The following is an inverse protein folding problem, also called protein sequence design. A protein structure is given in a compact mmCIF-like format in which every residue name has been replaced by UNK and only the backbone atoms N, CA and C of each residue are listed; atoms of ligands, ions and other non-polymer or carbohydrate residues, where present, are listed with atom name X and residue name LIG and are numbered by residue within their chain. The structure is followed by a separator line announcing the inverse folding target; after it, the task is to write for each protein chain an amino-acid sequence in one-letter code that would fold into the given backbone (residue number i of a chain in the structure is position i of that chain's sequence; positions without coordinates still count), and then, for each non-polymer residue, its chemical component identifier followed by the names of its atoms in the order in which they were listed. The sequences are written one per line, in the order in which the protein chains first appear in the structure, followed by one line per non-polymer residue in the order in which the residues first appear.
data_IF_853482681587
#
_entry.id   IF_853482681587
#
_cell.length_a   1.000
_cell.length_b   1.000
_cell.length_c   1.000
_cell.angle_alpha   90.00
_cell.angle_beta   90.00
_cell.angle_gamma   90.00
#
_symmetry.space_group_name_H-M   'P 1'
#
loop_
_entity.id
_entity.type
_entity.pdbx_description
1 polymer ?
#
# COMPACT_ATOMS: atom_id res chain seq x y z
N UNK A 1 -4.24 -2.43 -13.09
CA UNK A 1 -5.24 -1.95 -13.56
C UNK A 1 -5.26 -0.88 -11.98
N UNK A 2 -5.47 0.28 -12.51
CA UNK A 2 -5.48 1.47 -11.54
C UNK A 2 -6.66 1.35 -10.30
N UNK A 3 -6.18 0.96 -8.93
CA UNK A 3 -7.54 0.68 -7.70
C UNK A 3 -8.04 1.58 -7.32
N UNK A 4 -7.82 3.40 -8.10
CA UNK A 4 -8.56 4.38 -8.44
C UNK A 4 -9.74 4.23 -9.85
N UNK A 5 -9.72 3.41 -10.88
CA UNK A 5 -10.77 3.28 -11.91
C UNK A 5 -11.35 2.06 -11.45
N UNK A 6 -11.38 1.46 -10.53
CA UNK A 6 -11.98 0.63 -9.82
C UNK A 6 -12.90 0.79 -9.24
N UNK A 7 -12.31 1.74 -8.16
CA UNK A 7 -13.51 2.63 -7.40
C UNK A 7 -14.11 3.61 -7.36
N UNK A 8 -13.56 4.21 -8.59
CA UNK A 8 -14.35 5.27 -9.42
C UNK A 8 -15.28 5.27 -10.10
N UNK A 9 -15.40 3.81 -10.65
CA UNK A 9 -16.76 3.19 -11.78
C UNK A 9 -17.74 2.80 -10.57
N UNK A 10 -17.14 2.08 -9.49
CA UNK A 10 -18.23 1.84 -8.25
C UNK A 10 -18.95 2.73 -7.37
N UNK A 11 -18.01 4.24 -7.24
CA UNK A 11 -18.77 5.14 -6.65
C UNK A 11 -19.59 5.74 -8.10
N UNK A 12 -19.43 5.85 -9.09
CA UNK A 12 -20.51 6.35 -9.92
C UNK A 12 -21.65 5.39 -10.69
N UNK A 13 -21.45 3.68 -10.28
CA UNK A 13 -22.21 3.00 -10.19
C UNK A 13 -23.37 3.10 -8.94
N UNK A 14 -22.90 3.07 -8.03
CA UNK A 14 -23.88 3.56 -6.79
C UNK A 14 -24.48 5.32 -7.04
N UNK A 15 -23.57 6.18 -7.74
CA UNK A 15 -24.61 7.43 -8.00
C UNK A 15 -25.74 7.02 -9.21
N UNK A 16 -25.14 6.18 -9.88
CA UNK A 16 -26.32 5.99 -11.00
C UNK A 16 -27.34 4.68 -10.52
N UNK A 17 -27.03 3.96 -9.42
CA UNK A 17 -28.34 3.31 -8.67
C UNK A 17 -29.00 4.47 -7.95
N UNK A 18 -28.12 5.67 -7.62
CA UNK A 18 -29.47 6.40 -6.58
C UNK A 18 -30.03 7.32 -7.44
N UNK A 19 -29.25 7.87 -9.06
CA UNK A 19 -30.11 8.66 -9.70
C UNK A 19 -31.04 8.30 -10.72
N UNK A 20 -30.08 6.59 -11.15
CA UNK A 20 -30.87 6.51 -12.24
C UNK A 20 -32.59 5.52 -11.64
N UNK A 21 -32.29 4.48 -10.73
CA UNK A 21 -33.36 4.34 -9.87
C UNK A 21 -34.23 5.00 -8.95
N UNK A 22 -33.87 6.08 -8.11
CA UNK A 22 -34.32 7.68 -8.01
C UNK A 22 -35.52 7.87 -9.12
N UNK A 23 -35.45 8.03 -10.32
CA UNK A 23 -35.83 8.77 -11.48
C UNK A 23 -36.96 7.61 -12.16
N UNK A 24 -36.60 6.19 -12.01
CA UNK A 24 -37.67 5.39 -12.46
C UNK A 24 -38.47 5.32 -11.29
N UNK A 25 -37.83 4.90 -10.32
CA UNK A 25 -38.30 4.49 -9.00
C UNK A 25 -39.49 5.77 -8.42
N UNK A 26 -39.13 6.89 -8.49
CA UNK A 26 -39.89 7.85 -8.24
C UNK A 26 -41.33 7.42 -8.09
N UNK A 27 -41.84 6.80 -9.27
CA UNK A 27 -43.47 6.93 -9.50
C UNK A 27 -43.92 5.68 -8.89
N UNK A 28 -42.67 4.55 -8.29
CA UNK A 28 -43.19 3.37 -7.86
C UNK A 28 -43.09 3.82 -6.31
N UNK A 29 -41.54 4.37 -5.60
CA UNK A 29 -41.64 4.82 -4.23
C UNK A 29 -41.66 5.55 -3.82
N UNK A 30 -42.55 6.43 -4.36
CA UNK A 30 -43.15 7.29 -3.44
C UNK A 30 -44.37 7.40 -2.13
N UNK A 31 -44.61 5.71 -2.37
CA UNK A 31 -45.57 5.10 -1.57
C UNK A 31 -45.45 4.36 0.01
N UNK A 32 -44.12 4.32 0.09
CA UNK A 32 -43.60 3.23 1.08
C UNK A 32 -42.11 3.75 1.47
N UNK A 33 -42.46 4.63 2.99
CA UNK A 33 -41.64 5.19 3.75
C UNK A 33 -39.99 3.97 4.03
N UNK A 34 -40.82 2.49 4.23
CA UNK A 34 -40.13 1.54 4.82
C UNK A 34 -39.00 0.55 3.73
N UNK A 35 -39.48 0.60 2.37
CA UNK A 35 -38.58 0.22 1.26
C UNK A 35 -37.47 1.15 1.06
N UNK A 36 -37.93 2.50 1.01
CA UNK A 36 -36.88 3.48 1.05
C UNK A 36 -35.70 3.24 2.46
N UNK A 37 -35.82 3.24 3.21
CA UNK A 37 -35.29 3.20 4.55
C UNK A 37 -34.82 1.61 4.05
N UNK A 38 -34.95 0.53 3.71
CA UNK A 38 -34.23 -0.77 3.39
C UNK A 38 -33.06 -0.22 2.64
N UNK A 39 -33.20 0.39 1.48
CA UNK A 39 -32.29 0.48 0.06
C UNK A 39 -31.08 1.26 1.10
N UNK A 40 -32.05 2.22 1.86
CA UNK A 40 -30.00 3.00 2.40
C UNK A 40 -30.08 2.19 3.26
N UNK A 41 -30.28 1.44 4.01
CA UNK A 41 -29.57 0.45 5.30
C UNK A 41 -28.56 -0.93 4.39
N UNK A 42 -29.49 -1.04 3.11
CA UNK A 42 -28.34 -1.83 2.52
C UNK A 42 -27.62 -1.47 2.04
N UNK A 43 -27.39 0.20 1.36
CA UNK A 43 -26.33 1.02 0.83
C UNK A 43 -25.32 1.02 1.74
N UNK A 44 -25.52 1.81 2.94
CA UNK A 44 -24.85 2.04 4.22
C UNK A 44 -24.03 0.65 4.56
N UNK A 45 -24.71 -0.51 4.59
CA UNK A 45 -24.15 -1.68 5.24
C UNK A 45 -22.79 -2.37 4.07
N UNK A 46 -23.62 -2.22 2.93
CA UNK A 46 -22.77 -2.27 1.71
C UNK A 46 -20.99 -1.72 1.61
N UNK A 47 -21.28 -0.02 2.18
CA UNK A 47 -20.07 0.95 2.29
C UNK A 47 -19.35 0.52 3.18
N UNK A 48 -20.18 0.39 4.19
CA UNK A 48 -18.91 0.21 5.55
C UNK A 48 -18.28 -1.07 5.49
N UNK A 49 -18.59 -2.35 5.11
CA UNK A 49 -17.90 -3.65 4.52
C UNK A 49 -16.83 -3.68 3.75
N UNK A 50 -17.22 -2.12 2.34
CA UNK A 50 -15.93 -1.92 1.91
C UNK A 50 -14.48 -0.88 2.90
N UNK A 51 -15.57 -0.17 3.35
CA UNK A 51 -14.64 0.42 4.73
C UNK A 51 -13.79 -0.16 5.23
N UNK A 52 -14.09 -1.25 5.90
CA UNK A 52 -13.35 -2.39 6.51
C UNK A 52 -12.17 -3.19 5.60
N UNK A 53 -12.94 -3.45 4.34
CA UNK A 53 -12.21 -4.16 3.63
C UNK A 53 -10.73 -3.35 2.84
N UNK A 54 -10.71 -1.60 3.10
CA UNK A 54 -9.82 -1.01 2.96
C UNK A 54 -8.84 -0.69 3.84
N UNK A 55 -9.67 -0.24 5.62
CA UNK A 55 -8.50 -0.45 6.17
C UNK A 55 -7.79 -1.80 6.76
N UNK A 56 -8.23 -3.23 6.41
CA UNK A 56 -8.08 -4.19 6.40
C UNK A 56 -6.74 -3.99 5.49
N UNK A 57 -7.07 -3.78 4.57
CA UNK A 57 -5.86 -3.90 3.14
C UNK A 57 -4.76 -3.11 3.70
N UNK A 58 -5.69 -2.22 3.97
CA UNK A 58 -3.85 -0.66 4.86
C UNK A 58 -3.58 -1.19 5.39
N UNK A 59 -3.44 -1.67 6.40
CA UNK A 59 -3.13 -2.36 7.57
C UNK A 59 -2.10 -3.30 7.34
N UNK A 60 -2.94 -4.15 6.29
CA UNK A 60 -1.54 -5.39 5.98
C UNK A 60 -0.73 -4.84 5.18
N UNK A 61 -0.92 -3.47 4.39
CA UNK A 61 0.27 -3.27 3.40
C UNK A 61 1.31 -2.43 4.03
N UNK A 62 0.91 -1.58 5.52
CA UNK A 62 1.92 -0.98 6.29
C UNK A 62 2.33 -2.01 6.50
N UNK A 63 2.01 -3.33 7.16
CA UNK A 63 3.27 -4.21 8.19
C UNK A 63 3.88 -4.81 7.07
N UNK A 64 3.40 -5.07 5.97
CA UNK A 64 4.59 -5.24 4.80
C UNK A 64 5.87 -4.12 4.79
N UNK A 65 5.38 -3.23 4.66
CA UNK A 65 6.10 -1.97 4.05
C UNK A 65 7.39 -2.38 5.72
N UNK A 66 6.64 -2.02 6.88
CA UNK A 66 7.67 -2.02 8.23
C UNK A 66 8.52 -3.21 7.96
N UNK A 67 7.67 -4.56 7.60
CA UNK A 67 8.89 -5.65 8.06
C UNK A 67 9.85 -5.41 6.80
N UNK A 68 9.95 -5.25 5.44
CA UNK A 68 11.02 -4.52 4.55
C UNK A 68 11.72 -3.53 4.72
N UNK A 69 11.33 -2.27 5.63
CA UNK A 69 12.30 -1.69 6.15
C UNK A 69 13.09 -1.88 7.66
N UNK A 70 12.54 -2.93 8.10
CA UNK A 70 13.43 -3.36 8.73
C UNK A 70 14.43 -4.31 8.16
N UNK A 71 13.94 -5.35 7.35
CA UNK A 71 14.98 -5.83 6.32
C UNK A 71 16.12 -5.23 5.78
N UNK A 72 15.71 -3.85 5.37
CA UNK A 72 16.38 -2.63 4.61
C UNK A 72 17.57 -2.14 5.34
N UNK A 73 17.50 -2.08 6.62
CA UNK A 73 18.30 -1.89 7.76
C UNK A 73 19.18 -2.49 7.83
N UNK A 74 18.53 -3.94 8.22
CA UNK A 74 19.56 -4.93 8.32
C UNK A 74 20.61 -5.43 6.92
N UNK A 75 20.16 -5.03 5.82
CA UNK A 75 20.80 -5.63 4.80
C UNK A 75 21.86 -3.99 4.50
N UNK A 76 21.48 -2.81 5.16
CA UNK A 76 22.33 -1.59 4.88
C UNK A 76 23.52 -2.07 6.01
N UNK A 77 23.53 -2.13 7.17
CA UNK A 77 24.72 -2.80 8.00
C UNK A 77 25.50 -4.09 7.54
N UNK A 78 24.81 -4.89 6.96
CA UNK A 78 25.50 -5.87 5.87
C UNK A 78 26.48 -5.40 4.79
N UNK A 79 25.73 -4.23 4.29
CA UNK A 79 27.06 -4.19 3.29
C UNK A 79 27.89 -2.91 3.41
N UNK A 80 27.62 -2.24 4.60
CA UNK A 80 28.90 -1.45 5.25
C UNK A 80 29.77 -2.35 6.09
N UNK A 81 29.37 -3.63 6.79
CA UNK A 81 30.29 -4.68 7.49
C UNK A 81 31.39 -5.22 6.08
N UNK A 82 30.28 -5.51 4.69
CA UNK A 82 31.16 -6.02 3.89
C UNK A 82 32.56 -5.50 2.82
N UNK A 83 32.10 -4.08 2.80
CA UNK A 83 32.91 -2.88 2.64
C UNK A 83 33.99 -2.42 3.13
N UNK A 84 33.73 -3.12 4.54
CA UNK A 84 35.23 -2.88 5.57
C UNK A 84 35.85 -4.40 5.06
N UNK A 85 35.30 -5.08 4.83
CA UNK A 85 35.81 -6.70 5.23
C UNK A 85 36.61 -6.67 3.65
N UNK A 86 36.01 -5.87 2.39
CA UNK A 86 36.72 -6.15 1.16
C UNK A 86 38.20 -4.82 1.13
N UNK A 87 37.61 -3.87 2.14
CA UNK A 87 38.63 -2.98 1.94
C UNK A 87 39.47 -3.37 2.53
N UNK A 88 39.79 -4.33 3.86
CA UNK A 88 40.62 -4.83 5.06
C UNK A 88 41.42 -5.92 3.65
N UNK A 89 40.48 -7.17 3.17
CA UNK A 89 41.66 -7.86 2.22
C UNK A 89 42.12 -7.57 1.20
N UNK A 90 41.83 -6.37 0.52
CA UNK A 90 42.06 -5.24 -0.27
C UNK A 90 43.65 -4.74 0.47
N UNK A 91 44.10 -3.98 1.19
CA UNK A 91 44.78 -3.19 1.92
C UNK A 91 46.14 -4.18 2.58
N UNK A 92 45.07 -5.14 3.12
CA UNK A 92 46.57 -6.11 3.50
C UNK A 92 47.13 -7.19 2.39
N UNK A 93 46.16 -7.79 1.32
CA UNK A 93 47.17 -7.98 -0.26
C UNK A 93 48.23 -6.94 -0.51
N UNK A 94 47.37 -5.59 -0.60
CA UNK A 94 48.39 -4.72 -0.91
C UNK A 94 49.64 -4.80 -0.71
N UNK A 95 50.11 -4.69 0.79
CA UNK A 95 50.96 -4.58 1.56
C UNK A 95 51.66 -5.76 1.68
N UNK A 96 50.99 -7.44 1.60
CA UNK A 96 52.03 -8.36 1.18
C UNK A 96 52.20 -8.66 -0.35
N UNK A 97 51.74 -7.73 -1.39
CA UNK A 97 52.20 -7.56 -2.79
C UNK A 97 53.68 -7.15 -2.65
N UNK A 98 53.82 -5.88 -1.81
CA UNK A 98 54.47 -4.84 -1.83
C UNK A 98 55.85 -5.30 -1.07
N UNK A 99 55.35 -6.23 0.19
CA UNK A 99 56.62 -6.88 0.43
C UNK A 99 57.35 -7.86 -0.39
N UNK A 100 56.51 -8.75 -0.73
CA UNK A 100 56.80 -9.73 -2.43
C UNK A 100 58.35 -9.28 -3.12
N UNK A 101 57.51 -8.02 -3.18
CA UNK A 101 58.37 -7.11 -4.70
C UNK A 101 59.44 -6.50 -4.10
N UNK A 102 59.52 -6.62 -2.91
CA UNK A 102 60.42 -5.64 -2.41
C UNK A 102 61.59 -7.00 -2.20
N UNK A 103 61.32 -8.08 -2.00
CA UNK A 103 62.32 -9.42 -2.19
C UNK A 103 62.64 -9.74 -3.45
N UNK A 104 61.69 -9.07 -4.44
CA UNK A 104 61.98 -9.91 -5.58
C UNK A 104 61.12 -11.12 -6.28
N UNK A 105 60.18 -11.75 -5.37
CA UNK A 105 59.39 -12.80 -5.24
C UNK A 105 57.98 -12.18 -6.07
N UNK A 106 57.58 -12.57 -7.04
CA UNK A 106 55.90 -13.07 -7.45
C UNK A 106 55.05 -13.32 -6.85
N UNK A 107 54.08 -11.83 -6.06
CA UNK A 107 52.77 -11.92 -5.33
C UNK A 107 51.88 -13.44 -5.88
N UNK A 108 51.93 -13.13 -7.25
CA UNK A 108 50.50 -14.59 -7.48
C UNK A 108 51.26 -15.60 -7.12
N UNK A 109 52.50 -16.18 -7.06
CA UNK A 109 52.88 -17.65 -5.90
C UNK A 109 52.72 -17.70 -4.55
N UNK A 110 52.13 -16.84 -3.98
CA UNK A 110 52.27 -16.57 -2.75
C UNK A 110 50.96 -16.95 -2.25
N UNK A 111 50.84 -17.79 -1.74
CA UNK A 111 49.76 -18.46 -0.55
C UNK A 111 48.97 -17.36 0.10
N UNK A 112 49.36 -16.32 0.95
CA UNK A 112 49.14 -15.31 1.50
C UNK A 112 48.05 -14.52 0.55
N UNK A 113 48.71 -13.96 -0.41
CA UNK A 113 48.18 -12.56 -1.14
C UNK A 113 47.46 -13.35 -2.26
N UNK A 114 47.08 -14.50 -2.47
CA UNK A 114 46.02 -15.43 -3.38
C UNK A 114 44.69 -15.53 -2.25
N UNK A 115 45.55 -15.73 -1.21
CA UNK A 115 44.14 -15.82 -0.20
C UNK A 115 43.40 -14.33 0.16
N UNK A 116 44.19 -13.20 0.26
CA UNK A 116 43.66 -11.65 0.32
C UNK A 116 42.84 -11.45 -0.97
N UNK A 117 43.32 -12.04 -2.43
CA UNK A 117 42.99 -11.82 -3.49
C UNK A 117 41.60 -12.31 -3.54
N UNK A 118 41.70 -13.83 -3.10
CA UNK A 118 40.44 -14.70 -3.14
C UNK A 118 39.35 -14.19 -2.15
N UNK A 119 39.63 -13.54 -1.02
CA UNK A 119 38.80 -12.66 0.09
C UNK A 119 38.29 -11.76 -0.89
N UNK A 120 38.56 -10.88 -1.10
CA UNK A 120 38.29 -9.26 -1.83
C UNK A 120 37.82 -9.99 -3.01
N UNK A 121 37.56 -10.72 -3.67
CA UNK A 121 36.90 -11.49 -5.06
C UNK A 121 35.52 -11.78 -4.43
N UNK A 122 35.39 -12.60 -3.59
CA UNK A 122 34.46 -13.18 -2.73
C UNK A 122 33.03 -11.97 -2.10
N UNK A 123 34.05 -10.90 -0.93
CA UNK A 123 33.05 -9.91 -0.92
C UNK A 123 32.92 -9.08 -2.11
N UNK A 124 33.32 -8.67 -2.71
CA UNK A 124 33.14 -7.84 -3.79
C UNK A 124 31.83 -9.24 -4.40
N UNK A 125 31.84 -10.15 -4.96
CA UNK A 125 30.60 -10.47 -5.84
C UNK A 125 29.54 -10.49 -4.45
N UNK A 126 29.64 -10.84 -3.04
CA UNK A 126 28.63 -10.96 -2.05
C UNK A 126 28.25 -9.52 -1.98
N UNK A 127 28.71 -8.23 -1.95
CA UNK A 127 28.45 -6.92 -1.94
C UNK A 127 27.94 -6.59 -3.07
N UNK A 128 28.12 -6.79 -4.16
CA UNK A 128 27.27 -6.85 -5.63
C UNK A 128 25.39 -7.21 -5.41
N UNK A 129 25.29 -8.75 -5.05
CA UNK A 129 24.45 -9.16 -4.61
C UNK A 129 23.64 -8.54 -3.32
N UNK A 130 24.33 -8.07 -2.00
CA UNK A 130 23.39 -6.91 -1.31
C UNK A 130 22.98 -5.49 -2.46
N UNK A 131 23.86 -5.04 -2.44
CA UNK A 131 23.35 -3.88 -3.07
C UNK A 131 22.04 -4.04 -4.16
N UNK A 132 22.12 -4.97 -5.08
CA UNK A 132 20.79 -5.55 -5.73
C UNK A 132 19.82 -5.61 -5.22
N UNK A 133 20.02 -6.70 -3.69
CA UNK A 133 18.74 -6.42 -3.10
C UNK A 133 18.66 -5.63 -1.92
N UNK A 134 19.08 -4.25 -1.65
CA UNK A 134 19.08 -3.36 -0.92
C UNK A 134 17.98 -2.69 -2.42
N UNK A 135 18.09 -2.27 -3.61
CA UNK A 135 17.30 -1.56 -4.36
C UNK A 135 16.27 -2.24 -4.71
N UNK A 136 16.13 -3.50 -4.56
CA UNK A 136 15.08 -3.70 -5.20
C UNK A 136 13.78 -4.07 -3.44
N UNK A 137 14.65 -3.95 -2.22
CA UNK A 137 14.24 -3.35 -1.30
C UNK A 137 13.76 -2.10 -1.16
N UNK A 138 14.07 -1.19 -1.44
CA UNK A 138 13.67 0.09 -1.58
C UNK A 138 12.96 0.43 -2.70
N UNK A 139 12.51 -0.15 -3.58
CA UNK A 139 11.52 0.27 -4.73
C UNK A 139 10.24 -0.43 -4.44
N UNK A 140 10.67 -1.87 -3.68
CA UNK A 140 9.17 -2.18 -3.22
C UNK A 140 8.40 -1.65 -1.65
N UNK A 141 9.40 -1.00 -0.72
CA UNK A 141 9.19 -0.14 -0.16
C UNK A 141 8.82 1.42 -0.41
N UNK A 142 8.94 1.84 -1.63
CA UNK A 142 8.30 3.02 -2.44
C UNK A 142 7.00 2.42 -3.12
N UNK A 143 6.81 1.67 -3.63
CA UNK A 143 5.25 1.16 -4.04
C UNK A 143 4.54 0.47 -3.13
N UNK A 144 5.24 0.09 -1.79
CA UNK A 144 4.39 -0.46 -0.66
C UNK A 144 3.80 1.10 0.05
N UNK A 145 4.51 2.34 0.07
CA UNK A 145 4.20 3.36 0.77
C UNK A 145 3.06 4.26 -0.21
N UNK A 146 2.99 4.20 -1.69
CA UNK A 146 2.28 4.74 -2.75
C UNK A 146 1.63 4.03 -2.39
N UNK A 147 1.15 2.52 -2.68
CA UNK A 147 -0.16 1.28 -2.65
C UNK A 147 -1.09 2.39 -0.70
N UNK A 148 -0.35 2.32 -0.23
CA UNK A 148 -1.05 2.24 1.52
C UNK A 148 -1.69 4.29 1.28
N UNK A 149 -0.99 5.07 0.62
CA UNK A 149 -1.35 6.66 0.58
C UNK A 149 -2.70 6.83 -0.25
N UNK A 150 -3.01 5.40 -1.34
CA UNK A 150 -3.83 5.08 -2.43
C UNK A 150 -5.01 5.04 -1.34
N UNK A 151 -5.08 3.70 -0.80
CA UNK A 151 -5.43 3.01 0.01
C UNK A 151 -6.03 3.95 0.72
N UNK A 152 -5.74 4.65 1.79
CA UNK A 152 -5.72 5.97 2.56
C UNK A 152 -6.44 7.41 2.30
N UNK A 153 -6.10 7.06 0.71
CA UNK A 153 -7.19 8.29 -0.12
C UNK A 153 -8.56 7.95 -0.17
N UNK A 154 -8.66 6.83 -1.31
CA UNK A 154 -9.93 6.04 -1.15
C UNK A 154 -11.02 5.39 0.12
N UNK A 155 -9.82 5.18 1.40
CA UNK A 155 -10.63 5.24 2.68
C UNK A 155 -11.56 6.45 2.97
N UNK A 156 -10.67 7.35 2.76
CA UNK A 156 -11.43 8.85 3.28
C UNK A 156 -12.56 9.27 2.12
N UNK A 157 -12.58 8.95 1.03
CA UNK A 157 -13.64 9.39 -0.12
C UNK A 157 -14.88 8.26 0.13
N UNK A 158 -14.69 7.37 0.48
CA UNK A 158 -15.67 6.29 1.26
C UNK A 158 -16.25 6.41 2.53
N UNK A 159 -15.36 7.30 3.10
CA UNK A 159 -15.84 7.76 4.51
C UNK A 159 -16.84 8.67 4.33
N UNK A 160 -16.56 10.10 3.74
CA UNK A 160 -17.42 10.91 3.46
C UNK A 160 -18.65 10.91 2.97
N UNK A 161 -18.14 9.30 1.62
CA UNK A 161 -19.78 8.87 1.02
C UNK A 161 -20.86 8.48 1.86
N UNK A 162 -20.44 7.29 3.53
CA UNK A 162 -21.13 6.78 4.07
C UNK A 162 -21.46 7.94 4.69
N UNK A 163 -21.26 9.10 5.11
CA UNK A 163 -21.58 9.70 6.22
C UNK A 163 -22.81 10.85 5.24
N UNK A 164 -22.53 11.04 4.02
CA UNK A 164 -23.64 11.49 3.53
C UNK A 164 -25.14 10.54 2.86
N UNK A 165 -24.95 9.20 2.83
CA UNK A 165 -25.66 8.31 2.52
C UNK A 165 -26.60 8.60 3.75
N UNK A 166 -25.51 8.39 4.97
CA UNK A 166 -26.67 8.58 6.50
C UNK A 166 -27.35 10.10 6.05
N UNK A 167 -26.80 11.27 6.09
CA UNK A 167 -27.60 12.31 5.73
C UNK A 167 -28.87 11.90 5.29
N UNK A 168 -28.32 11.70 3.77
CA UNK A 168 -29.17 11.74 2.59
C UNK A 168 -30.56 10.63 2.90
N UNK A 169 -30.46 9.86 4.06
CA UNK A 169 -31.56 9.06 4.19
C UNK A 169 -32.14 9.59 5.42
N UNK A 170 -31.67 10.16 6.48
CA UNK A 170 -32.07 11.08 7.28
C UNK A 170 -33.43 12.19 6.87
N UNK A 171 -32.58 12.82 6.21
CA UNK A 171 -33.47 14.21 4.96
C UNK A 171 -34.75 12.98 4.18
N UNK A 172 -34.26 12.18 3.73
CA UNK A 172 -35.74 11.43 3.14
C UNK A 172 -36.47 10.62 3.94
N UNK A 173 -36.07 10.37 5.17
CA UNK A 173 -37.26 9.47 5.69
C UNK A 173 -38.25 10.80 6.42
N UNK A 174 -37.15 11.88 7.05
CA UNK A 174 -38.18 13.24 7.40
C UNK A 174 -39.11 13.72 6.22
N UNK A 175 -39.18 13.74 4.81
CA UNK A 175 -39.72 14.63 4.06
C UNK A 175 -40.85 13.10 3.82
N UNK A 176 -40.64 12.27 3.82
CA UNK A 176 -41.32 11.12 3.52
C UNK A 176 -42.83 10.94 4.84
N UNK A 177 -42.31 11.06 5.73
CA UNK A 177 -43.13 11.29 7.03
C UNK A 177 -43.68 12.63 6.81
N UNK A 178 -43.50 13.72 6.68
CA UNK A 178 -43.62 14.91 6.10
C UNK A 178 -44.87 14.81 5.14
N UNK A 179 -44.76 13.83 3.87
CA UNK A 179 -45.80 14.30 2.70
C UNK A 179 -46.97 13.36 3.29
N UNK A 180 -46.53 12.13 4.18
CA UNK A 180 -47.99 11.16 4.53
C UNK A 180 -48.59 12.01 5.20
N UNK A 181 -48.05 12.56 6.56
CA UNK A 181 -49.13 13.07 7.45
C UNK A 181 -49.67 14.85 6.61
N UNK A 182 -49.32 15.39 5.47
CA UNK A 182 -50.16 16.32 4.91
C UNK A 182 -50.87 15.46 4.08
N UNK A 183 -51.11 14.33 3.33
CA UNK A 183 -52.28 13.51 2.93
C UNK A 183 -53.34 13.10 3.57
N UNK A 184 -52.43 12.49 4.94
CA UNK A 184 -53.54 12.14 5.92
C UNK A 184 -54.48 13.71 6.48
N UNK A 185 -53.95 14.48 6.21
CA UNK A 185 -54.59 15.33 6.80
C UNK A 185 -55.48 16.14 5.68
N UNK A 186 -55.54 15.98 4.24
CA UNK A 186 -56.44 16.70 3.46
C UNK A 186 -57.28 15.66 2.75
N UNK A 187 -57.07 14.03 3.66
CA UNK A 187 -58.26 12.94 3.48
C UNK A 187 -59.27 12.96 4.55
N UNK A 188 -58.86 14.09 5.67
CA UNK A 188 -59.82 14.38 7.05
C UNK A 188 -60.80 15.40 6.45
#
# INVERSE_FOLDING_TARGET
MSVFGAVGRWLKAIGYLLTGRIDGARKVLDSNPNVMNAKYDEMISAMSIKIKQYIDAAAVTSSHVAKKQATLKTTDEEVARIEQLMNGAKNIGAQVAAKLQAEGKDPLNSVEYTQHRSAYNDFSSTLLEKKKMKKELEESIAQGEKTNRDNLSVLKSLQREYENLKKEKGEMVTRMIGANQERELKEM
#
